data_IF_870558324249
#
_entry.id   IF_870558324249
#
_cell.length_a   1.000
_cell.length_b   1.000
_cell.length_c   1.000
_cell.angle_alpha   90.00
_cell.angle_beta   90.00
_cell.angle_gamma   90.00
#
_symmetry.space_group_name_H-M   'P 1'
#
loop_
_entity.id
_entity.type
_entity.pdbx_description
1 polymer ?
#
# COMPACT_ATOMS: atom_id res chain seq x y z
N UNK A 1 75.03 -10.20 -22.72
CA UNK A 1 74.03 -9.09 -22.35
C UNK A 1 72.76 -10.43 -22.54
N UNK A 2 72.45 -10.65 -21.69
CA UNK A 2 70.90 -12.13 -21.68
C UNK A 2 69.81 -11.27 -21.15
N UNK A 3 68.84 -11.26 -21.53
CA UNK A 3 67.62 -11.30 -21.68
C UNK A 3 67.17 -11.97 -20.73
N UNK A 4 66.22 -11.92 -19.74
CA UNK A 4 65.07 -12.48 -18.55
C UNK A 4 64.33 -12.14 -19.23
N UNK A 5 62.95 -13.13 -19.32
CA UNK A 5 61.36 -13.43 -19.48
C UNK A 5 60.95 -12.98 -18.10
N UNK A 6 59.87 -11.77 -18.29
CA UNK A 6 58.52 -11.37 -17.28
C UNK A 6 57.70 -12.37 -16.94
N UNK A 7 58.18 -13.05 -15.58
CA UNK A 7 56.82 -13.87 -14.97
C UNK A 7 55.03 -13.02 -14.61
N UNK A 8 54.03 -13.32 -15.77
CA UNK A 8 53.05 -12.97 -15.36
C UNK A 8 52.53 -13.94 -13.98
N UNK A 9 52.11 -13.29 -12.84
CA UNK A 9 51.12 -13.74 -11.25
C UNK A 9 49.89 -14.03 -11.74
N UNK A 10 49.10 -14.93 -12.30
CA UNK A 10 47.97 -14.95 -11.89
C UNK A 10 46.97 -15.11 -10.72
N UNK A 11 46.87 -14.91 -9.85
CA UNK A 11 46.02 -14.93 -8.82
C UNK A 11 45.12 -15.94 -8.83
N UNK A 12 44.80 -16.68 -8.32
CA UNK A 12 43.43 -17.66 -8.08
C UNK A 12 42.56 -16.85 -6.51
N UNK A 13 41.86 -16.62 -7.25
CA UNK A 13 40.75 -16.52 -6.00
C UNK A 13 39.88 -17.02 -5.54
N UNK A 14 40.08 -17.65 -4.41
CA UNK A 14 39.39 -18.60 -3.66
C UNK A 14 38.02 -19.27 -3.73
N UNK A 15 37.26 -20.36 -4.45
CA UNK A 15 36.18 -20.09 -4.22
C UNK A 15 35.22 -19.99 -2.98
N UNK A 16 35.65 -20.22 -1.94
CA UNK A 16 34.92 -19.61 -1.34
C UNK A 16 34.47 -18.06 -0.91
N UNK A 17 35.56 -17.49 -1.40
CA UNK A 17 35.39 -15.74 -1.60
C UNK A 17 34.49 -15.74 -2.43
N UNK A 18 34.75 -16.15 -3.89
CA UNK A 18 33.54 -15.94 -4.71
C UNK A 18 32.12 -16.43 -4.47
N UNK A 19 31.54 -17.66 -3.69
CA UNK A 19 30.34 -17.50 -2.46
C UNK A 19 29.89 -16.60 -1.89
N UNK A 20 30.77 -16.11 -1.06
CA UNK A 20 30.69 -15.32 -0.07
C UNK A 20 30.19 -13.92 -1.25
N UNK A 21 31.57 -13.38 -1.58
CA UNK A 21 30.35 -12.43 -3.11
C UNK A 21 29.25 -12.18 -3.73
N UNK A 22 28.82 -13.52 -3.66
CA UNK A 22 27.68 -13.82 -4.60
C UNK A 22 26.36 -14.04 -3.73
N UNK A 23 26.70 -14.29 -2.59
CA UNK A 23 25.90 -14.69 -1.26
C UNK A 23 25.58 -12.90 -0.92
N UNK A 24 26.83 -11.76 -0.77
CA UNK A 24 26.79 -9.96 -0.20
C UNK A 24 25.62 -9.60 -1.12
N UNK A 25 26.27 -10.37 -3.16
CA UNK A 25 25.31 -9.76 -3.96
C UNK A 25 24.14 -9.94 -4.20
N UNK A 26 23.66 -10.88 -3.47
CA UNK A 26 22.37 -11.64 -3.44
C UNK A 26 21.40 -10.97 -2.27
N UNK A 27 22.05 -11.03 -0.68
CA UNK A 27 21.60 -10.43 -0.05
C UNK A 27 20.88 -8.56 -0.05
N UNK A 28 22.34 -8.01 -1.10
CA UNK A 28 22.23 -7.01 -1.52
C UNK A 28 21.12 -6.17 -2.72
N UNK A 29 20.70 -7.38 -3.02
CA UNK A 29 19.75 -7.38 -4.66
C UNK A 29 18.37 -7.44 -3.55
N UNK A 30 18.25 -8.20 -2.86
CA UNK A 30 16.80 -8.00 -1.34
C UNK A 30 16.44 -6.89 -0.50
N UNK A 31 17.04 -5.95 -1.12
CA UNK A 31 17.69 -4.72 -0.64
C UNK A 31 17.43 -3.43 -1.46
N UNK A 32 16.25 -3.52 -2.75
CA UNK A 32 16.05 -2.48 -3.72
C UNK A 32 15.29 -1.90 -3.13
N UNK A 33 15.76 -0.44 -2.65
CA UNK A 33 14.89 0.58 -2.69
C UNK A 33 13.88 0.77 -4.35
N UNK A 34 12.38 0.44 -3.85
CA UNK A 34 11.88 0.39 -5.42
C UNK A 34 12.21 1.57 -5.84
N UNK A 35 12.68 1.31 -7.07
CA UNK A 35 12.95 2.48 -8.01
C UNK A 35 11.15 3.25 -8.66
N UNK A 36 11.19 5.01 -7.73
CA UNK A 36 10.63 5.77 -8.38
C UNK A 36 9.47 5.39 -9.08
N UNK A 37 8.47 4.85 -9.78
CA UNK A 37 8.14 4.98 -11.07
C UNK A 37 7.72 6.30 -11.14
N UNK A 38 7.60 6.97 -12.02
CA UNK A 38 7.67 8.68 -12.37
C UNK A 38 6.22 8.57 -12.74
N UNK A 39 5.24 7.60 -13.35
CA UNK A 39 4.19 8.15 -13.52
C UNK A 39 3.12 7.40 -12.36
N UNK A 40 3.62 6.39 -11.56
CA UNK A 40 3.15 5.92 -10.04
C UNK A 40 3.09 7.15 -8.98
N UNK A 41 4.15 8.04 -9.38
CA UNK A 41 4.62 9.02 -8.64
C UNK A 41 3.26 10.43 -9.00
N UNK A 42 3.09 10.70 -10.20
CA UNK A 42 2.11 11.59 -10.60
C UNK A 42 0.96 11.22 -10.73
N UNK A 43 0.49 9.90 -10.51
CA UNK A 43 -1.15 9.30 -10.26
C UNK A 43 -1.50 9.45 -8.80
N UNK A 44 -0.28 9.14 -7.91
CA UNK A 44 -0.67 8.59 -6.42
C UNK A 44 -1.57 10.08 -5.86
N UNK A 45 -1.63 11.24 -6.02
CA UNK A 45 -2.96 11.99 -5.62
C UNK A 45 -4.13 11.77 -5.69
N UNK A 46 -4.27 11.43 -7.18
CA UNK A 46 -5.53 11.12 -6.87
C UNK A 46 -5.92 9.99 -6.69
N UNK A 47 -5.64 8.68 -5.67
CA UNK A 47 -6.18 7.56 -5.58
C UNK A 47 -6.50 7.85 -3.87
N UNK A 48 -6.79 8.95 -3.43
CA UNK A 48 -7.53 9.31 -2.09
C UNK A 48 -7.10 8.50 -0.99
N UNK A 49 -8.21 8.26 -0.18
CA UNK A 49 -7.80 6.82 0.66
C UNK A 49 -6.70 5.45 0.22
N UNK A 50 -6.40 5.00 -1.13
CA UNK A 50 -5.68 4.22 -1.25
C UNK A 50 -4.22 5.01 -1.83
N UNK A 51 -4.01 5.85 -1.88
CA UNK A 51 -2.43 6.80 -1.77
C UNK A 51 -1.79 5.81 -0.47
N UNK A 52 -0.12 5.71 -1.20
CA UNK A 52 0.59 5.39 0.00
C UNK A 52 1.26 6.19 0.79
N UNK A 53 1.56 5.93 1.85
CA UNK A 53 1.85 6.76 2.84
C UNK A 53 3.25 7.61 2.52
N UNK A 54 4.11 6.58 1.66
CA UNK A 54 5.05 7.33 1.10
C UNK A 54 5.17 8.35 0.29
N UNK A 55 3.97 8.43 -0.78
CA UNK A 55 3.46 9.03 -1.68
C UNK A 55 2.62 10.71 -1.27
N UNK A 56 2.41 10.54 -0.03
CA UNK A 56 2.35 11.83 0.92
C UNK A 56 3.25 12.17 1.80
N UNK A 57 4.18 11.44 2.61
CA UNK A 57 5.02 11.70 2.63
C UNK A 57 6.81 10.76 2.16
N UNK A 58 7.27 11.77 1.22
CA UNK A 58 8.30 11.52 0.65
C UNK A 58 9.30 11.09 1.06
N UNK A 59 9.53 11.73 2.41
CA UNK A 59 10.83 11.68 3.05
C UNK A 59 10.68 9.83 3.67
N UNK A 60 9.77 9.30 3.57
CA UNK A 60 9.39 8.04 4.21
C UNK A 60 10.32 6.86 3.30
N UNK A 61 10.32 7.56 1.48
CA UNK A 61 11.36 6.91 0.78
C UNK A 61 13.04 6.70 0.72
N UNK A 62 13.36 7.66 1.37
CA UNK A 62 14.77 7.81 1.65
C UNK A 62 15.32 7.23 3.06
N UNK A 63 14.48 7.56 4.29
CA UNK A 63 14.37 7.51 5.32
C UNK A 63 13.07 6.79 6.38
N UNK A 64 12.96 5.70 5.86
CA UNK A 64 11.58 4.89 6.49
C UNK A 64 11.54 5.28 7.82
N UNK A 65 12.22 4.95 8.63
CA UNK A 65 12.27 4.57 9.74
C UNK A 65 13.28 5.96 10.87
N UNK A 66 13.80 7.47 10.12
CA UNK A 66 14.46 8.21 10.15
C UNK A 66 13.38 9.71 10.77
N UNK A 67 13.20 9.71 12.02
CA UNK A 67 12.25 11.13 12.87
C UNK A 67 12.98 12.22 11.57
N UNK A 68 11.46 12.44 11.69
CA UNK A 68 11.24 14.24 11.19
C UNK A 68 10.68 15.29 12.18
N UNK A 69 11.55 15.82 12.85
CA UNK A 69 10.92 17.11 13.18
C UNK A 69 10.93 18.22 12.76
N UNK A 70 9.38 18.84 13.02
CA UNK A 70 9.34 20.12 12.24
C UNK A 70 10.81 20.97 13.32
N UNK A 71 11.38 22.21 11.95
CA UNK A 71 12.40 22.71 12.10
C UNK A 71 11.94 23.75 13.37
N UNK A 72 10.64 24.58 13.16
CA UNK A 72 9.76 25.01 14.65
C UNK A 72 9.89 24.78 15.62
N UNK A 73 10.15 23.45 15.67
CA UNK A 73 9.91 22.88 17.57
C UNK A 73 11.47 23.05 17.69
N UNK A 74 11.78 23.87 18.42
CA UNK A 74 13.27 24.09 19.04
C UNK A 74 13.60 23.00 19.80
N UNK A 75 15.03 22.27 19.59
CA UNK A 75 15.17 20.85 20.40
C UNK A 75 15.31 21.71 21.98
N UNK A 76 15.20 21.24 23.20
CA UNK A 76 15.05 21.42 24.27
C UNK A 76 14.71 22.07 24.78
N UNK A 77 13.62 23.19 24.32
CA UNK A 77 12.79 24.49 24.62
C UNK A 77 11.65 23.47 25.29
N UNK A 78 10.89 22.29 25.07
CA UNK A 78 9.99 21.87 25.40
C UNK A 78 9.97 20.29 25.59
N UNK A 79 9.39 19.56 26.68
CA UNK A 79 9.72 18.45 27.16
C UNK A 79 8.00 17.74 26.78
N UNK A 80 8.09 16.73 25.75
CA UNK A 80 6.48 15.60 25.52
C UNK A 80 6.65 15.12 26.66
N UNK A 81 4.88 15.36 26.81
CA UNK A 81 4.60 14.91 28.41
C UNK A 81 3.18 13.89 28.10
N UNK A 82 3.09 14.33 26.59
CA UNK A 82 2.11 12.96 26.54
C UNK A 82 2.31 12.46 24.49
N UNK A 83 1.82 11.22 24.19
CA UNK A 83 1.70 11.41 22.75
C UNK A 83 0.63 10.55 22.46
N UNK A 84 -0.66 11.24 21.85
CA UNK A 84 -2.14 10.75 21.45
C UNK A 84 -2.14 10.45 19.90
N UNK A 85 -1.85 9.97 19.49
CA UNK A 85 -1.96 9.47 18.05
C UNK A 85 -3.28 8.75 17.52
N UNK A 86 -4.14 9.28 16.60
CA UNK A 86 -4.98 8.11 15.49
C UNK A 86 -4.32 7.61 13.86
N UNK A 87 -4.26 6.36 14.37
CA UNK A 87 -3.51 5.74 13.36
C UNK A 87 -4.54 4.92 12.63
N UNK A 88 -4.51 5.06 11.03
CA UNK A 88 -5.14 4.14 10.09
C UNK A 88 -4.08 3.15 9.93
N UNK A 89 -5.04 1.51 9.79
CA UNK A 89 -4.47 0.70 9.56
C UNK A 89 -3.18 1.01 8.23
N UNK A 90 -2.14 -0.13 8.25
CA UNK A 90 -0.88 -0.76 7.30
C UNK A 90 -1.91 -0.35 5.52
N UNK A 91 -1.15 -0.65 4.67
CA UNK A 91 -1.63 -0.87 3.40
C UNK A 91 -2.14 -2.02 3.05
N UNK A 92 -3.54 -2.60 2.53
CA UNK A 92 -4.07 -3.81 2.10
C UNK A 92 -4.37 -4.35 1.04
N UNK A 93 -4.77 -5.81 0.62
CA UNK A 93 -5.23 -5.73 -0.22
C UNK A 93 -6.83 -5.53 -0.47
N UNK A 94 -7.09 -5.52 -1.84
CA UNK A 94 -8.52 -5.63 -2.04
C UNK A 94 -9.69 -6.07 -1.27
N UNK A 95 -10.91 -5.17 -0.92
CA UNK A 95 -11.82 -6.05 0.02
C UNK A 95 -12.35 -7.22 -1.30
N UNK A 96 -12.92 -7.98 -1.02
CA UNK A 96 -13.72 -9.31 -1.41
C UNK A 96 -14.89 -8.64 -2.79
N UNK A 97 -15.19 -7.75 -2.27
CA UNK A 97 -16.34 -6.88 -2.97
C UNK A 97 -15.71 -6.46 -3.91
N UNK A 98 -14.27 -5.86 -3.88
CA UNK A 98 -13.83 -5.32 -5.03
C UNK A 98 -12.80 -6.35 -6.10
N UNK A 99 -12.53 -7.63 -5.02
CA UNK A 99 -11.80 -8.66 -6.17
C UNK A 99 -12.93 -9.29 -7.27
N UNK A 100 -14.05 -9.48 -6.50
CA UNK A 100 -15.20 -9.76 -7.44
C UNK A 100 -15.25 -9.02 -8.83
N UNK A 101 -15.15 -7.41 -8.44
CA UNK A 101 -15.48 -6.60 -10.05
C UNK A 101 -13.96 -6.61 -10.87
N UNK A 102 -12.93 -6.79 -10.37
CA UNK A 102 -11.82 -7.22 -11.06
C UNK A 102 -12.04 -8.83 -11.54
N UNK A 103 -12.42 -9.45 -11.33
CA UNK A 103 -12.80 -11.01 -11.48
C UNK A 103 -14.00 -10.65 -12.77
N UNK A 104 -14.72 -9.97 -12.90
CA UNK A 104 -15.97 -9.49 -13.80
C UNK A 104 -15.20 -9.06 -15.06
N UNK A 105 -14.12 -7.88 -14.70
CA UNK A 105 -13.37 -7.25 -16.07
C UNK A 105 -12.56 -8.33 -16.58
N UNK A 106 -11.57 -8.83 -15.69
CA UNK A 106 -11.07 -9.53 -16.15
C UNK A 106 -11.29 -10.84 -17.48
N UNK A 107 -13.15 -11.28 -16.90
CA UNK A 107 -14.02 -12.06 -17.70
C UNK A 107 -14.15 -11.28 -19.05
N UNK A 108 -14.46 -10.21 -18.97
CA UNK A 108 -15.37 -9.64 -19.89
C UNK A 108 -13.79 -9.31 -21.16
N UNK A 109 -12.56 -9.01 -20.63
CA UNK A 109 -11.85 -8.96 -21.61
C UNK A 109 -11.58 -10.24 -21.87
N UNK A 110 -11.33 -11.22 -21.50
CA UNK A 110 -10.96 -12.75 -21.85
C UNK A 110 -11.45 -13.14 -22.75
N UNK A 111 -12.97 -12.61 -22.79
CA UNK A 111 -14.32 -12.88 -23.77
C UNK A 111 -13.99 -12.66 -24.92
N UNK A 112 -13.39 -11.50 -24.87
CA UNK A 112 -13.30 -9.98 -25.92
C UNK A 112 -11.99 -11.30 -27.03
N UNK A 113 -11.10 -11.57 -26.30
CA UNK A 113 -10.26 -12.65 -27.31
C UNK A 113 -10.91 -13.57 -28.14
N UNK A 114 -11.88 -14.24 -27.71
CA UNK A 114 -12.88 -15.31 -28.78
C UNK A 114 -13.80 -14.42 -29.64
N UNK A 115 -14.26 -13.11 -29.80
CA UNK A 115 -15.11 -12.62 -30.90
C UNK A 115 -14.68 -12.14 -31.88
N UNK A 116 -12.64 -11.64 -31.92
CA UNK A 116 -12.13 -11.89 -33.03
C UNK A 116 -11.21 -12.36 -33.83
N UNK A 117 -11.67 -13.38 -34.77
CA UNK A 117 -10.83 -13.69 -35.93
C UNK A 117 -9.96 -13.02 -36.32
N UNK A 118 -9.52 -11.16 -36.17
CA UNK A 118 -9.26 -10.83 -37.07
C UNK A 118 -8.28 -9.56 -36.72
N UNK A 119 -6.88 -9.60 -37.35
CA UNK A 119 -5.76 -9.28 -36.83
C UNK A 119 -6.22 -7.83 -37.30
N UNK A 120 -6.38 -6.81 -35.73
CA UNK A 120 -5.96 -5.53 -36.17
C UNK A 120 -4.77 -4.77 -36.03
N UNK A 121 -4.47 -4.45 -37.54
CA UNK A 121 -3.04 -3.59 -37.45
C UNK A 121 -3.18 -2.04 -36.92
N UNK A 122 -2.76 -2.10 -35.86
CA UNK A 122 -2.06 -0.77 -35.21
C UNK A 122 -0.87 -1.04 -34.53
N UNK A 123 0.16 -0.70 -34.57
CA UNK A 123 1.04 -1.04 -33.71
C UNK A 123 1.44 -0.75 -32.51
N UNK A 124 0.62 -0.69 -31.66
CA UNK A 124 0.24 -0.25 -29.77
C UNK A 124 -0.17 -1.79 -29.59
N UNK A 125 0.31 -2.15 -28.87
CA UNK A 125 0.45 -3.28 -27.86
C UNK A 125 -0.88 -3.23 -27.97
N UNK A 126 -2.20 -4.21 -28.06
CA UNK A 126 -3.33 -4.18 -27.46
C UNK A 126 -3.53 -4.22 -25.91
N UNK A 127 -3.80 -3.43 -25.33
CA UNK A 127 -4.01 -3.41 -23.74
C UNK A 127 -5.00 -3.70 -23.42
N UNK A 128 -6.51 -4.39 -23.92
CA UNK A 128 -7.07 -5.33 -23.38
C UNK A 128 -6.54 -6.51 -23.51
N UNK A 129 -5.82 -7.31 -24.48
CA UNK A 129 -5.09 -8.75 -24.58
C UNK A 129 -4.15 -8.71 -23.52
N UNK A 130 -3.22 -7.67 -23.26
CA UNK A 130 -2.50 -7.75 -22.40
C UNK A 130 -3.06 -8.13 -20.92
N UNK A 131 -3.91 -7.47 -20.64
CA UNK A 131 -4.75 -7.11 -19.44
C UNK A 131 -5.72 -8.67 -19.38
N UNK A 132 -5.94 -9.29 -20.65
CA UNK A 132 -6.93 -10.46 -20.50
C UNK A 132 -5.56 -11.44 -19.82
N UNK A 133 -4.76 -11.34 -20.43
CA UNK A 133 -3.60 -12.43 -20.13
C UNK A 133 -3.07 -12.59 -18.82
N UNK A 134 -3.23 -11.04 -18.19
CA UNK A 134 -2.86 -10.97 -16.88
C UNK A 134 -2.84 -11.80 -15.94
N UNK A 135 -2.54 -12.56 -15.25
CA UNK A 135 -2.75 -13.72 -14.16
C UNK A 135 -3.52 -12.55 -13.07
N UNK A 136 -4.70 -12.33 -12.98
CA UNK A 136 -5.69 -12.17 -11.53
C UNK A 136 -6.14 -13.01 -10.27
N UNK A 137 -4.52 -13.11 -9.81
CA UNK A 137 -4.02 -13.89 -8.32
C UNK A 137 -4.63 -13.21 -7.05
N UNK A 138 -5.75 -12.27 -7.24
CA UNK A 138 -6.84 -12.21 -6.04
C UNK A 138 -7.41 -12.86 -5.53
N UNK A 139 -7.92 -13.75 -4.59
CA UNK A 139 -8.40 -14.61 -4.13
C UNK A 139 -9.18 -14.09 -3.18
N UNK A 140 -10.65 -14.55 -2.65
CA UNK A 140 -11.31 -13.70 -1.80
C UNK A 140 -11.38 -13.96 -0.35
N UNK A 141 -10.34 -14.55 -0.19
CA UNK A 141 -9.79 -14.61 1.27
C UNK A 141 -8.85 -13.59 1.63
N UNK A 142 -8.30 -12.92 0.75
CA UNK A 142 -7.77 -11.82 0.97
C UNK A 142 -8.28 -10.62 1.54
N UNK A 143 -9.56 -10.45 1.70
CA UNK A 143 -10.44 -9.16 2.12
C UNK A 143 -9.98 -8.49 2.34
N UNK A 144 -9.04 -7.41 1.96
CA UNK A 144 -9.09 -6.68 2.98
C UNK A 144 -8.03 -6.35 4.00
N UNK A 145 -7.33 -7.95 4.26
CA UNK A 145 -6.70 -8.73 4.99
C UNK A 145 -5.01 -6.94 4.71
N UNK A 146 -4.44 -6.99 5.76
CA UNK A 146 -3.08 -6.42 5.63
C UNK A 146 -1.59 -6.97 5.00
N UNK A 147 -1.55 -5.94 4.18
CA UNK A 147 -0.15 -6.51 3.50
C UNK A 147 1.07 -6.83 4.05
N UNK A 148 2.07 -7.25 3.42
CA UNK A 148 3.52 -7.09 4.24
C UNK A 148 4.01 -5.38 4.28
N UNK A 149 3.65 -4.95 3.19
CA UNK A 149 3.99 -3.44 2.89
C UNK A 149 2.94 -2.99 4.24
N UNK A 150 2.00 -3.40 4.40
CA UNK A 150 0.82 -2.69 5.54
C UNK A 150 1.67 -2.96 7.03
N UNK A 151 2.43 -4.22 7.09
CA UNK A 151 3.20 -4.44 8.21
C UNK A 151 4.43 -3.29 8.67
N UNK A 152 5.20 -3.39 7.30
CA UNK A 152 6.00 -2.62 7.44
C UNK A 152 5.90 -0.86 7.75
N UNK A 153 4.47 -0.55 6.75
CA UNK A 153 4.21 0.66 6.91
C UNK A 153 4.19 0.87 8.69
N UNK A 154 3.10 0.20 9.40
CA UNK A 154 2.92 0.17 11.01
C UNK A 154 4.57 0.19 12.25
N UNK A 155 5.23 -1.20 11.70
CA UNK A 155 6.28 -0.95 12.08
C UNK A 155 7.60 -0.05 12.17
N UNK A 156 7.59 0.56 11.16
CA UNK A 156 8.33 1.83 10.90
C UNK A 156 7.69 3.05 11.26
N UNK A 157 6.20 3.19 11.16
CA UNK A 157 5.99 4.36 12.19
C UNK A 157 5.84 4.25 13.47
N UNK A 158 5.96 2.72 14.21
CA UNK A 158 6.38 2.86 15.46
C UNK A 158 7.87 2.95 15.95
N UNK A 159 9.38 2.92 14.98
CA UNK A 159 10.31 3.69 15.16
C UNK A 159 10.49 4.69 15.16
N UNK A 160 9.49 5.66 14.06
CA UNK A 160 9.73 6.80 14.00
C UNK A 160 9.33 7.54 15.44
N UNK A 161 8.32 7.26 15.72
CA UNK A 161 7.51 7.37 17.04
C UNK A 161 8.72 7.53 18.16
N UNK A 162 8.94 6.32 18.43
CA UNK A 162 10.25 6.13 19.47
C UNK A 162 11.36 7.12 19.26
N UNK A 163 11.48 7.07 18.20
CA UNK A 163 12.80 7.50 17.56
C UNK A 163 12.51 9.46 18.08
N UNK A 164 11.27 9.96 18.12
CA UNK A 164 10.91 11.53 17.88
C UNK A 164 10.58 11.92 19.23
N UNK A 165 10.39 10.60 20.10
CA UNK A 165 9.39 11.14 21.29
C UNK A 165 10.85 10.04 22.69
N UNK A 166 12.30 10.01 22.42
CA UNK A 166 12.43 9.00 23.14
C UNK A 166 12.37 8.47 24.76
N UNK A 167 12.09 10.34 25.26
CA UNK A 167 11.67 9.88 27.08
C UNK A 167 10.38 9.60 27.44
N UNK A 168 9.35 9.68 25.86
CA UNK A 168 8.09 8.85 26.08
C UNK A 168 7.67 7.09 25.85
N UNK A 169 8.56 7.14 25.10
CA UNK A 169 9.33 5.60 25.23
C UNK A 169 10.33 4.80 25.80
N UNK A 170 10.74 5.36 26.44
CA UNK A 170 11.34 4.57 27.98
C UNK A 170 11.11 3.39 28.28
N UNK A 171 12.19 2.39 28.44
CA UNK A 171 11.82 1.33 29.56
C UNK A 171 10.83 1.59 30.15
N UNK A 172 10.92 2.15 31.41
CA UNK A 172 9.91 2.65 32.51
C UNK A 172 8.95 3.04 32.00
N UNK A 173 8.51 3.61 30.88
CA UNK A 173 6.94 3.93 30.41
C UNK A 173 6.40 2.99 29.55
N UNK A 174 6.47 1.59 29.20
CA UNK A 174 5.60 0.87 28.76
C UNK A 174 4.28 0.73 29.46
N UNK A 175 4.39 0.16 30.77
CA UNK A 175 3.47 -0.06 31.23
C UNK A 175 1.96 1.62 31.16
N UNK A 176 2.74 2.48 30.49
CA UNK A 176 1.86 3.45 30.41
C UNK A 176 1.29 3.30 28.78
N UNK A 177 1.96 3.10 27.82
CA UNK A 177 1.96 2.30 26.31
C UNK A 177 0.25 2.17 26.57
N UNK A 178 -0.74 3.02 26.06
CA UNK A 178 -1.92 2.10 25.43
C UNK A 178 -2.74 2.19 24.11
N UNK A 179 -2.79 1.26 23.75
CA UNK A 179 -2.63 0.93 22.23
C UNK A 179 -4.67 0.10 22.09
N UNK A 180 -5.16 0.94 21.56
CA UNK A 180 -6.58 0.70 21.38
C UNK A 180 -6.87 0.93 19.57
N UNK A 181 -7.93 -0.38 19.48
CA UNK A 181 -7.96 -0.92 18.41
C UNK A 181 -9.48 -1.22 17.92
N UNK A 182 -9.87 -0.98 16.37
CA UNK A 182 -11.20 -1.78 16.13
C UNK A 182 -11.12 -3.06 16.17
N UNK A 183 -12.00 -4.09 16.09
CA UNK A 183 -12.28 -5.38 15.98
C UNK A 183 -11.33 -5.80 14.23
N UNK A 184 -11.37 -5.18 13.25
CA UNK A 184 -11.38 -4.92 12.26
C UNK A 184 -10.06 -5.64 12.00
N UNK A 185 -9.54 -7.27 11.12
CA UNK A 185 -8.49 -7.99 10.94
C UNK A 185 -7.58 -7.10 10.59
N UNK A 186 -7.17 -6.14 9.59
CA UNK A 186 -6.25 -5.20 9.12
C UNK A 186 -5.65 -4.36 10.19
N UNK A 187 -6.62 -3.53 10.95
CA UNK A 187 -6.26 -2.87 12.59
C UNK A 187 -5.73 -3.49 13.43
N UNK A 188 -6.24 -5.22 13.74
CA UNK A 188 -5.62 -5.85 14.57
C UNK A 188 -4.20 -6.06 14.53
N UNK A 189 -4.06 -6.59 13.06
CA UNK A 189 -2.63 -6.97 12.17
C UNK A 189 -1.46 -5.65 12.52
N UNK A 190 -2.41 -3.96 12.12
CA UNK A 190 -1.42 -3.11 12.18
C UNK A 190 -1.14 -2.49 13.46
N UNK A 191 -2.17 -3.55 15.00
CA UNK A 191 -1.54 -2.52 15.50
C UNK A 191 -0.36 -3.90 16.32
N UNK A 192 -0.59 -5.05 16.10
CA UNK A 192 0.56 -6.22 16.24
C UNK A 192 1.28 -5.88 15.63
N UNK A 193 2.01 -5.60 14.45
CA UNK A 193 2.85 -5.03 13.64
C UNK A 193 3.35 -3.71 14.19
N UNK A 194 2.40 -2.55 14.83
CA UNK A 194 3.33 -1.44 15.52
C UNK A 194 3.75 -2.21 16.99
N UNK A 195 3.60 -2.93 17.48
CA UNK A 195 4.18 -3.46 18.51
C UNK A 195 5.39 -4.36 18.06
N UNK A 196 5.43 -5.21 17.00
CA UNK A 196 6.56 -5.90 16.91
C UNK A 196 8.06 -4.65 16.16
N UNK A 197 6.69 -3.11 15.81
CA UNK A 197 8.13 -2.24 15.75
C UNK A 197 8.51 -2.16 16.80
N UNK A 198 8.26 -1.61 17.88
CA UNK A 198 8.55 -1.05 18.89
C UNK A 198 9.09 -2.30 20.05
N UNK A 199 8.88 -3.60 19.89
CA UNK A 199 9.97 -4.79 20.41
C UNK A 199 11.23 -4.26 19.67
N UNK A 200 10.92 -4.06 18.60
CA UNK A 200 12.45 -4.04 17.49
C UNK A 200 13.25 -2.82 18.32
N UNK A 201 13.14 -1.87 18.30
CA UNK A 201 13.31 -0.55 18.83
C UNK A 201 13.59 -1.25 20.59
N UNK A 202 13.20 -1.39 21.48
CA UNK A 202 13.72 -2.23 22.79
C UNK A 202 14.92 -3.51 22.83
N UNK A 203 14.97 -4.00 21.51
CA UNK A 203 15.29 -5.24 22.10
C UNK A 203 15.49 -5.60 19.89
N UNK A 204 17.04 -4.49 20.29
CA UNK A 204 17.64 -4.70 18.89
C UNK A 204 18.36 -5.98 18.57
N UNK A 205 17.96 -6.89 17.26
CA UNK A 205 18.45 -8.40 16.84
C UNK A 205 17.89 -9.30 17.30
N UNK A 206 16.89 -9.24 18.26
CA UNK A 206 15.89 -10.46 19.29
C UNK A 206 14.61 -10.51 17.98
N UNK A 207 14.47 -11.95 17.11
CA UNK A 207 13.23 -11.87 16.77
C UNK A 207 11.68 -11.28 17.63
N UNK A 208 10.83 -10.87 17.50
CA UNK A 208 9.79 -10.41 18.06
C UNK A 208 8.85 -11.41 18.55
N UNK A 209 8.42 -11.76 19.58
CA UNK A 209 7.64 -12.88 20.59
C UNK A 209 6.32 -13.04 19.82
N UNK A 210 5.18 -13.54 20.38
CA UNK A 210 3.65 -13.24 20.05
C UNK A 210 3.36 -12.09 20.74
N UNK A 211 2.53 -11.52 20.19
CA UNK A 211 2.24 -9.67 21.37
C UNK A 211 1.41 -9.95 22.52
N UNK A 212 1.15 -11.36 22.55
CA UNK A 212 0.90 -11.76 23.84
C UNK A 212 1.41 -11.91 24.85
N UNK A 213 2.77 -12.10 24.19
CA UNK A 213 3.77 -12.11 25.51
C UNK A 213 5.06 -10.62 25.28
N UNK A 214 4.60 -10.30 24.76
CA UNK A 214 5.46 -8.81 25.11
C UNK A 214 5.17 -7.90 25.60
N UNK A 215 5.99 -7.00 26.58
CA UNK A 215 5.86 -6.44 27.87
C UNK A 215 4.89 -5.69 28.02
N UNK A 216 4.38 -5.14 26.49
CA UNK A 216 3.39 -3.91 26.86
C UNK A 216 2.13 -4.51 26.45
N UNK A 217 1.91 -5.81 26.61
CA UNK A 217 0.81 -6.12 26.34
C UNK A 217 -0.17 -6.12 24.96
N UNK A 218 -1.34 -6.94 25.12
CA UNK A 218 -2.04 -6.80 23.44
C UNK A 218 -2.86 -5.50 23.37
N UNK A 219 -2.79 -5.45 22.16
CA UNK A 219 -4.08 -3.86 21.96
C UNK A 219 -5.41 -4.25 22.39
N UNK A 220 -5.99 -3.45 23.15
CA UNK A 220 -7.45 -3.34 23.79
C UNK A 220 -8.17 -3.00 22.58
N UNK A 221 -9.45 -3.97 22.24
CA UNK A 221 -10.55 -4.07 20.99
C UNK A 221 -11.49 -2.88 22.23
N UNK A 222 -11.80 -1.97 21.20
CA UNK A 222 -12.78 -0.68 21.45
C UNK A 222 -13.69 -0.08 20.21
N UNK A 223 -14.50 -1.24 19.40
CA UNK A 223 -15.19 -0.67 18.29
C UNK A 223 -16.45 0.41 18.50
N UNK A 224 -16.68 0.73 19.84
CA UNK A 224 -17.71 2.12 20.13
C UNK A 224 -16.59 3.31 20.06
N UNK A 225 -15.28 3.32 20.17
CA UNK A 225 -14.47 4.46 19.98
C UNK A 225 -14.36 4.27 18.31
N UNK A 226 -13.83 3.41 18.00
CA UNK A 226 -12.88 3.19 16.79
C UNK A 226 -13.70 3.12 15.70
N UNK A 227 -14.90 2.83 16.22
CA UNK A 227 -15.67 2.82 14.91
C UNK A 227 -17.39 3.02 15.36
N UNK A 228 -17.11 4.50 16.12
CA UNK A 228 -18.34 5.13 16.72
C UNK A 228 -19.50 5.48 15.69
N UNK A 229 -19.16 5.79 14.58
CA UNK A 229 -20.34 5.75 13.00
C UNK A 229 -21.47 4.26 12.98
N UNK A 230 -20.25 2.99 13.19
CA UNK A 230 -21.29 1.92 12.90
C UNK A 230 -22.74 1.92 14.54
N UNK A 231 -22.03 2.57 15.01
CA UNK A 231 -23.17 2.55 17.00
C UNK A 231 -23.97 3.93 16.95
N UNK A 232 -23.63 4.83 15.79
CA UNK A 232 -24.92 5.97 15.48
C UNK A 232 -25.94 5.83 14.75
N UNK A 233 -27.33 5.04 15.43
CA UNK A 233 -28.36 5.01 14.77
C UNK A 233 -28.82 5.65 13.72
N UNK A 234 -28.59 7.18 13.89
CA UNK A 234 -29.24 8.23 13.34
C UNK A 234 -28.43 8.35 11.26
N UNK A 235 -26.81 7.63 11.93
CA UNK A 235 -25.91 7.44 10.84
C UNK A 235 -26.16 6.35 9.85
N UNK A 236 -26.66 5.29 10.56
CA UNK A 236 -27.00 3.72 9.91
C UNK A 236 -28.41 3.83 9.00
N UNK A 237 -29.36 5.05 9.86
CA UNK A 237 -30.65 4.95 8.93
C UNK A 237 -30.68 5.39 7.68
N UNK A 238 -29.78 6.78 7.98
CA UNK A 238 -30.32 7.45 7.11
C UNK A 238 -28.89 7.96 5.99
N UNK A 239 -28.01 7.18 6.50
CA UNK A 239 -27.12 7.54 5.50
C UNK A 239 -26.27 5.87 4.91
N UNK A 240 -26.04 4.83 6.09
CA UNK A 240 -25.77 3.61 5.74
C UNK A 240 -26.38 2.99 5.13
N UNK A 241 -27.61 2.79 4.90
CA UNK A 241 -29.25 1.87 4.74
C UNK A 241 -29.78 2.62 3.37
N UNK A 242 -29.45 4.20 3.36
CA UNK A 242 -30.23 4.78 2.53
C UNK A 242 -29.71 5.13 1.48
N UNK A 243 -29.81 4.44 0.26
CA UNK A 243 -29.52 4.63 -1.08
C UNK A 243 -29.24 5.88 -1.82
N UNK A 244 -30.34 6.82 -1.05
CA UNK A 244 -30.47 8.21 -1.88
C UNK A 244 -29.22 9.59 -0.87
N UNK A 245 -28.72 8.80 0.07
CA UNK A 245 -28.17 9.66 1.12
C UNK A 245 -26.29 9.65 0.43
N UNK A 246 -26.17 9.17 -0.66
CA UNK A 246 -24.84 9.53 -1.45
C UNK A 246 -25.46 9.79 -3.22
N UNK A 247 -26.36 11.09 -2.96
CA UNK A 247 -27.02 11.23 -4.16
C UNK A 247 -25.55 11.80 -4.92
N UNK A 248 -24.88 12.86 -4.57
CA UNK A 248 -23.58 13.42 -4.92
C UNK A 248 -22.81 12.30 -5.83
N UNK A 249 -22.31 10.97 -5.28
CA UNK A 249 -21.70 9.64 -5.49
C UNK A 249 -22.22 9.01 -6.69
N UNK A 250 -23.53 9.25 -6.64
CA UNK A 250 -24.76 8.61 -7.48
C UNK A 250 -24.71 9.89 -9.27
N UNK A 251 -25.01 11.03 -8.77
CA UNK A 251 -24.62 12.10 -10.31
C UNK A 251 -23.35 12.34 -10.60
N UNK A 252 -22.17 12.13 -9.44
CA UNK A 252 -20.74 11.94 -10.46
C UNK A 252 -20.52 10.95 -11.24
N UNK A 253 -21.16 9.63 -11.03
CA UNK A 253 -20.70 8.60 -11.38
C UNK A 253 -21.64 8.46 -12.68
N UNK A 254 -22.99 9.26 -12.78
CA UNK A 254 -23.80 9.01 -14.25
C UNK A 254 -23.76 9.97 -14.52
N UNK A 255 -23.00 10.83 -14.40
CA UNK A 255 -22.83 12.66 -14.77
C UNK A 255 -22.16 12.12 -16.28
N UNK A 256 -21.44 13.55 -16.85
CA UNK A 256 -21.01 13.30 -18.39
C UNK A 256 -19.57 13.50 -18.34
N UNK A 257 -18.95 13.45 -17.30
CA UNK A 257 -17.21 13.65 -17.19
C UNK A 257 -16.90 11.88 -16.71
N UNK A 258 -17.92 11.47 -16.28
CA UNK A 258 -17.45 10.06 -16.07
C UNK A 258 -18.18 9.02 -17.32
N UNK A 259 -19.06 9.51 -17.76
CA UNK A 259 -19.37 8.81 -19.13
C UNK A 259 -18.75 9.43 -19.86
N UNK A 260 -17.81 10.23 -20.12
CA UNK A 260 -17.21 10.54 -21.14
C UNK A 260 -15.21 9.21 -20.79
N UNK A 261 -15.19 9.52 -19.69
CA UNK A 261 -14.21 8.05 -19.17
C UNK A 261 -14.40 6.55 -19.55
N UNK A 262 -16.15 6.32 -19.18
CA UNK A 262 -16.40 4.98 -19.39
C UNK A 262 -16.00 4.75 -21.27
N UNK A 263 -16.43 5.69 -22.35
CA UNK A 263 -16.30 5.58 -23.11
C UNK A 263 -15.19 5.33 -23.43
N UNK A 264 -14.07 6.06 -23.35
CA UNK A 264 -12.11 6.55 -23.55
C UNK A 264 -12.13 4.77 -23.36
N UNK A 265 -12.25 4.36 -21.98
CA UNK A 265 -12.02 3.32 -21.74
C UNK A 265 -12.43 2.08 -22.83
N UNK A 266 -13.29 2.12 -22.98
CA UNK A 266 -14.04 0.94 -23.13
C UNK A 266 -13.50 0.94 -24.86
N UNK A 267 -13.23 1.79 -25.46
CA UNK A 267 -12.06 2.05 -26.39
C UNK A 267 -11.16 1.63 -26.10
N UNK A 268 -10.72 1.92 -25.37
CA UNK A 268 -9.23 1.71 -25.47
C UNK A 268 -8.82 0.57 -25.00
N UNK A 269 -9.83 -0.67 -23.90
CA UNK A 269 -10.06 -1.85 -24.18
C UNK A 269 -10.49 -3.35 -25.30
N UNK A 270 -11.51 -2.20 -26.08
CA UNK A 270 -11.93 -2.37 -27.07
C UNK A 270 -13.03 -3.81 -26.30
N UNK A 271 -14.11 -3.18 -25.94
CA UNK A 271 -15.19 -3.73 -24.98
C UNK A 271 -15.86 -2.74 -25.19
N UNK A 272 -17.50 -2.79 -25.16
CA UNK A 272 -18.91 -2.68 -25.62
C UNK A 272 -18.74 -1.51 -24.24
N UNK A 273 -19.10 -0.39 -24.13
CA UNK A 273 -19.39 0.37 -22.87
C UNK A 273 -20.25 0.49 -22.43
N UNK A 274 -21.47 -0.65 -22.61
CA UNK A 274 -22.53 -1.11 -22.02
C UNK A 274 -22.21 -2.10 -20.44
N UNK A 275 -20.81 -1.96 -21.24
CA UNK A 275 -20.49 -3.75 -19.64
C UNK A 275 -19.48 -3.26 -19.06
N UNK A 276 -19.55 -1.88 -19.14
CA UNK A 276 -18.52 -1.28 -18.37
C UNK A 276 -19.13 -0.19 -16.85
N UNK A 277 -18.90 0.06 -15.83
CA UNK A 277 -19.66 0.60 -14.75
C UNK A 277 -18.64 1.75 -14.22
N UNK A 278 -18.88 2.97 -13.65
CA UNK A 278 -18.01 3.49 -12.73
C UNK A 278 -17.26 2.87 -11.63
N UNK A 279 -17.81 1.71 -10.93
CA UNK A 279 -17.67 0.73 -10.73
C UNK A 279 -16.49 -0.52 -10.99
N UNK A 280 -16.84 -0.54 -12.14
CA UNK A 280 -15.88 -1.46 -12.42
C UNK A 280 -14.65 -0.47 -13.73
N UNK A 281 -15.01 0.50 -13.53
CA UNK A 281 -13.80 1.32 -14.36
C UNK A 281 -12.84 2.11 -13.76
N UNK A 282 -13.08 2.39 -12.17
CA UNK A 282 -12.39 2.81 -11.32
C UNK A 282 -11.32 1.74 -10.83
N UNK A 283 -11.05 0.98 -10.82
CA UNK A 283 -10.34 -0.49 -10.89
C UNK A 283 -9.37 -0.33 -11.90
N UNK A 284 -9.46 -0.52 -13.09
CA UNK A 284 -8.62 -0.30 -14.40
C UNK A 284 -7.14 0.52 -14.00
N UNK A 285 -7.52 1.35 -13.41
CA UNK A 285 -6.20 2.56 -12.56
C UNK A 285 -6.00 2.38 -11.65
N UNK A 286 -6.33 1.22 -10.36
CA UNK A 286 -5.72 1.03 -9.10
C UNK A 286 -4.98 -0.46 -9.54
N UNK A 287 -5.41 -1.22 -10.07
CA UNK A 287 -4.59 -2.58 -10.63
C UNK A 287 -3.17 -1.90 -10.91
N UNK A 288 -3.12 -1.03 -11.41
CA UNK A 288 -1.71 -0.08 -11.84
C UNK A 288 -0.61 0.20 -11.24
N UNK A 289 -1.29 0.78 -9.82
CA UNK A 289 -0.48 0.79 -8.77
C UNK A 289 -0.02 -0.35 -7.63
N UNK A 290 -1.31 -1.67 -8.22
CA UNK A 290 -0.53 -2.49 -7.78
C UNK A 290 0.50 -3.59 -8.88
N UNK A 291 0.50 -2.56 -10.07
CA UNK A 291 1.27 -3.27 -11.19
C UNK A 291 2.42 -2.75 -11.21
N UNK A 292 2.69 -1.82 -10.50
CA UNK A 292 3.90 -1.14 -10.53
C UNK A 292 5.09 -1.29 -9.53
N UNK A 293 4.97 -2.61 -9.09
CA UNK A 293 5.22 -3.92 -8.37
C UNK A 293 6.32 -4.76 -9.19
N UNK A 294 6.25 -4.57 -10.38
CA UNK A 294 6.66 -5.85 -11.05
C UNK A 294 7.32 -4.98 -12.93
N UNK A 295 7.56 -3.71 -13.28
CA UNK A 295 7.26 -3.56 -14.68
C UNK A 295 6.58 -3.93 -15.79
N UNK A 296 5.80 -3.01 -16.92
CA UNK A 296 6.39 -1.66 -17.61
C UNK A 296 5.12 -1.60 -18.20
N UNK A 297 5.02 -0.51 -18.41
CA UNK A 297 3.60 0.55 -19.95
C UNK A 297 2.82 0.36 -18.85
N UNK A 298 1.97 1.70 -18.62
CA UNK A 298 0.97 2.10 -19.86
C UNK A 298 0.81 3.71 -18.75
N UNK A 299 0.39 4.68 -19.89
CA UNK A 299 0.54 6.28 -19.80
C UNK A 299 -1.39 6.69 -19.36
N UNK A 300 -1.79 7.26 -18.55
CA UNK A 300 -2.98 8.35 -18.37
C UNK A 300 -3.95 7.49 -18.16
N UNK A 301 -4.72 7.95 -16.76
CA UNK A 301 -5.65 8.34 -16.46
C UNK A 301 -5.95 8.63 -14.79
N UNK A 302 -7.09 9.85 -15.04
CA UNK A 302 -7.14 10.34 -13.48
C UNK A 302 -8.15 9.13 -12.52
N UNK A 303 -7.33 9.03 -11.22
CA UNK A 303 -8.38 8.32 -10.52
C UNK A 303 -9.15 9.42 -9.61
N UNK A 304 -10.37 8.60 -8.78
CA UNK A 304 -11.03 9.22 -7.54
C UNK A 304 -11.05 8.17 -6.57
N UNK A 305 -11.04 9.06 -5.22
CA UNK A 305 -11.50 7.90 -4.06
C UNK A 305 -13.03 8.42 -3.77
N UNK A 306 -13.86 7.93 -3.49
CA UNK A 306 -15.13 8.03 -2.79
C UNK A 306 -14.20 8.13 -1.41
N UNK A 307 -14.53 9.30 -0.62
CA UNK A 307 -14.20 9.42 0.98
C UNK A 307 -15.72 9.32 1.32
N UNK A 308 -16.09 8.57 2.08
CA UNK A 308 -17.54 8.76 3.28
C UNK A 308 -17.34 9.36 4.29
N UNK A 309 -16.50 10.74 4.10
CA UNK A 309 -16.40 11.78 4.90
C UNK A 309 -17.10 13.31 4.27
N UNK A 310 -18.07 13.86 5.22
CA UNK A 310 -18.86 14.72 5.09
C UNK A 310 -17.86 15.99 6.07
N UNK A 311 -17.46 17.05 5.66
CA UNK A 311 -17.00 18.00 6.39
C UNK A 311 -18.56 18.68 6.82
N UNK A 312 -18.50 19.59 8.32
CA UNK A 312 -19.82 19.78 8.30
C UNK A 312 -20.55 20.16 7.51
#
# INVERSE_FOLDING_TARGET
>A
MRRAPGCLLRTSVAPAAALAAALLSSLARCSVLEPRDPVASSLSPYFGTKTRYEDVNPVLLSGPEAPWRDPELLEGTCTPVQLVALIRHGTRYPTAKQIRKLRQLHGLLQARGSRDGGASSTGSRDLGAALADWPLWYADWMDGQLVEKGRQDMRQLALRLASLFPALFSRENYGRLRLITSSKHRCMDSSAAFLQGLWQHYHPGLPPPDVADMEFGPPTVNDKLMRFFDHCKKFLTEVEKNATALYHVEAFKTGPEMQNILKKVAATLQVPVNDLNAGLSQFLLQSSSSLVMQRLFFHCFLSWATSKTRNP
#
